data_IF_724021832306
#
_entry.id   IF_724021832306
#
_cell.length_a   1.000
_cell.length_b   1.000
_cell.length_c   1.000
_cell.angle_alpha   90.00
_cell.angle_beta   90.00
_cell.angle_gamma   90.00
#
_symmetry.space_group_name_H-M   'P 1'
#
loop_
_entity.id
_entity.type
_entity.pdbx_description
1 polymer ?
#
# COMPACT_ATOMS: atom_id res chain seq x y z
N UNK A 1 -5.76 -19.02 22.43
CA UNK A 1 -6.83 -18.66 23.45
C UNK A 1 -7.95 -17.44 23.15
N UNK A 2 -8.04 -16.63 21.88
CA UNK A 2 -8.99 -15.86 22.20
C UNK A 2 -10.45 -15.63 22.47
N UNK A 3 -10.37 -14.51 23.68
CA UNK A 3 -11.39 -14.48 24.94
C UNK A 3 -12.90 -14.27 24.20
N UNK A 4 -13.51 -15.37 24.81
CA UNK A 4 -15.10 -15.48 24.62
C UNK A 4 -15.67 -15.13 25.44
N UNK A 5 -15.12 -14.11 26.46
CA UNK A 5 -16.26 -13.24 27.34
C UNK A 5 -16.37 -11.60 27.06
N UNK A 6 -15.19 -10.98 25.76
CA UNK A 6 -15.59 -9.98 25.36
C UNK A 6 -16.43 -9.56 24.52
N UNK A 7 -17.35 -10.56 23.30
CA UNK A 7 -18.07 -10.46 22.47
C UNK A 7 -19.70 -9.29 23.03
N UNK A 8 -19.92 -9.45 23.88
CA UNK A 8 -21.14 -8.75 24.05
C UNK A 8 -20.96 -7.56 25.05
N UNK A 9 -19.62 -7.10 25.43
CA UNK A 9 -19.55 -5.44 25.72
C UNK A 9 -19.05 -4.90 24.32
N UNK A 10 -18.35 -5.74 23.52
CA UNK A 10 -17.93 -5.50 21.98
C UNK A 10 -19.22 -4.92 21.46
N UNK A 11 -19.90 -5.72 21.27
CA UNK A 11 -21.25 -5.12 20.81
C UNK A 11 -21.98 -4.57 20.73
N UNK A 12 -21.57 -4.07 22.25
CA UNK A 12 -22.51 -2.40 23.20
C UNK A 12 -22.20 -1.51 22.33
N UNK A 13 -20.05 -2.02 22.68
CA UNK A 13 -19.12 -0.40 22.55
C UNK A 13 -19.69 -0.52 20.96
N UNK A 14 -20.01 -1.31 19.84
CA UNK A 14 -20.16 -1.28 18.48
C UNK A 14 -21.62 -0.19 18.24
N UNK A 15 -22.46 -1.20 18.68
CA UNK A 15 -23.43 -0.14 18.61
C UNK A 15 -23.80 1.24 19.07
N UNK A 16 -23.34 1.78 20.45
CA UNK A 16 -23.51 2.79 21.24
C UNK A 16 -22.57 3.71 20.81
N UNK A 17 -21.31 3.68 20.54
CA UNK A 17 -19.90 4.27 20.41
C UNK A 17 -19.44 4.32 18.62
N UNK A 18 -19.45 3.25 18.20
CA UNK A 18 -18.56 3.21 16.91
C UNK A 18 -19.59 3.56 16.04
N UNK A 19 -20.62 3.11 15.60
CA UNK A 19 -22.32 3.14 14.90
C UNK A 19 -22.17 4.36 14.48
N UNK A 20 -22.32 5.13 15.60
CA UNK A 20 -23.05 7.02 15.82
C UNK A 20 -21.32 7.81 14.94
N UNK A 21 -20.34 7.15 15.46
CA UNK A 21 -19.27 7.90 15.17
C UNK A 21 -19.05 8.04 13.78
N UNK A 22 -18.69 6.45 13.33
CA UNK A 22 -19.22 6.00 11.76
C UNK A 22 -20.32 7.22 11.34
N UNK A 23 -21.11 6.97 11.40
CA UNK A 23 -22.28 7.57 10.69
C UNK A 23 -22.21 8.80 10.71
N UNK A 24 -22.00 9.77 11.81
CA UNK A 24 -21.38 11.24 11.92
C UNK A 24 -20.34 11.65 10.76
N UNK A 25 -19.50 10.77 10.74
CA UNK A 25 -18.38 10.36 9.50
C UNK A 25 -18.90 10.45 7.95
N UNK A 26 -19.99 10.16 7.98
CA UNK A 26 -20.39 9.12 7.24
C UNK A 26 -20.02 7.93 6.38
N UNK A 27 -19.29 7.00 7.39
CA UNK A 27 -18.77 5.94 6.95
C UNK A 27 -19.09 4.22 7.20
N UNK A 28 -20.34 4.87 8.01
CA UNK A 28 -21.24 3.72 8.06
C UNK A 28 -21.01 2.32 7.91
N UNK A 29 -21.39 2.75 6.30
CA UNK A 29 -20.81 1.44 4.93
C UNK A 29 -19.63 1.47 4.32
N UNK A 30 -18.52 1.58 5.10
CA UNK A 30 -17.07 1.49 4.56
C UNK A 30 -16.90 0.20 5.24
N UNK A 31 -16.46 -0.24 4.36
CA UNK A 31 -15.62 -2.11 4.44
C UNK A 31 -14.11 -2.16 4.43
N UNK A 32 -14.22 -1.43 3.16
CA UNK A 32 -12.87 -1.33 2.90
C UNK A 32 -12.16 0.08 2.60
N UNK A 33 -11.70 0.11 3.99
CA UNK A 33 -10.87 1.81 3.91
C UNK A 33 -9.75 1.95 3.30
N UNK A 34 -8.83 2.26 2.28
CA UNK A 34 -7.20 2.21 1.81
C UNK A 34 -6.81 3.03 1.64
N UNK A 35 -5.45 3.69 1.69
CA UNK A 35 -4.93 4.62 1.57
C UNK A 35 -3.74 4.75 0.62
N UNK A 36 -3.80 5.54 -0.52
CA UNK A 36 -2.30 5.47 -0.69
C UNK A 36 -2.05 7.10 -1.09
N UNK A 37 -0.55 6.86 -0.78
CA UNK A 37 0.20 8.10 -0.26
C UNK A 37 1.51 8.01 -0.11
N UNK A 38 2.64 9.17 0.00
CA UNK A 38 3.59 9.18 0.06
C UNK A 38 3.75 9.81 1.71
N UNK A 39 2.59 10.24 2.33
CA UNK A 39 2.45 11.32 3.27
C UNK A 39 2.73 10.70 4.42
N UNK A 40 3.75 10.66 5.45
CA UNK A 40 3.69 10.39 6.58
C UNK A 40 3.21 10.78 7.56
N UNK A 41 1.85 9.94 7.67
CA UNK A 41 0.84 9.96 7.85
C UNK A 41 0.75 9.55 9.86
N UNK A 42 0.73 10.59 10.25
CA UNK A 42 0.95 10.71 12.13
C UNK A 42 0.39 9.41 12.52
N UNK A 43 1.48 8.43 13.41
CA UNK A 43 0.63 6.91 13.70
C UNK A 43 -1.07 7.27 14.42
N UNK A 44 -0.76 8.51 14.97
CA UNK A 44 -2.29 9.08 15.65
C UNK A 44 -3.40 9.27 14.57
N UNK A 45 -3.11 9.04 13.27
CA UNK A 45 -4.21 9.43 12.62
C UNK A 45 -4.72 8.04 12.55
N UNK A 46 -4.07 7.07 12.02
CA UNK A 46 -4.15 5.75 11.91
C UNK A 46 -5.18 4.88 13.13
N UNK A 47 -3.94 5.11 14.58
CA UNK A 47 -4.70 5.22 15.46
C UNK A 47 -5.87 5.29 15.94
N UNK A 48 -6.64 6.92 15.55
CA UNK A 48 -7.95 7.51 15.68
C UNK A 48 -8.90 6.38 14.52
N UNK A 49 -8.56 6.27 13.75
CA UNK A 49 -9.35 5.24 12.66
C UNK A 49 -9.24 4.00 12.91
N UNK A 50 -8.16 3.16 13.48
CA UNK A 50 -8.49 2.12 14.33
C UNK A 50 -9.42 2.01 15.52
N UNK A 51 -9.30 3.29 15.85
CA UNK A 51 -9.87 3.03 17.78
C UNK A 51 -11.24 3.31 17.36
N UNK A 52 -11.95 3.93 15.99
CA UNK A 52 -13.45 3.80 16.04
C UNK A 52 -13.63 2.70 14.96
N UNK A 53 -12.90 1.40 15.12
CA UNK A 53 -12.79 0.31 14.21
C UNK A 53 -12.91 0.18 12.59
N UNK A 54 -12.62 1.18 11.88
CA UNK A 54 -11.92 1.11 10.77
C UNK A 54 -10.61 1.25 10.72
N UNK A 55 -10.69 -0.41 9.82
CA UNK A 55 -9.16 -0.67 9.83
C UNK A 55 -8.88 0.11 8.24
N UNK A 56 -7.95 1.13 8.65
CA UNK A 56 -7.11 1.43 7.15
C UNK A 56 -6.15 0.47 6.40
N UNK A 57 -6.25 0.69 5.50
CA UNK A 57 -4.61 -0.47 5.20
C UNK A 57 -4.11 0.80 3.99
N UNK A 58 -2.45 0.22 4.26
CA UNK A 58 -1.80 1.00 2.72
C UNK A 58 -2.06 0.38 1.48
N UNK A 59 -2.13 1.46 0.64
CA UNK A 59 -2.30 0.78 -1.08
C UNK A 59 -1.11 1.64 -1.69
N UNK A 60 -0.52 1.02 -2.31
CA UNK A 60 0.88 1.65 -3.10
C UNK A 60 0.58 1.38 -4.38
N UNK A 61 0.98 2.50 -4.92
CA UNK A 61 0.56 2.85 -6.42
C UNK A 61 0.99 4.22 -6.70
N UNK A 62 1.67 4.50 -7.78
CA UNK A 62 2.37 5.94 -8.53
C UNK A 62 1.60 6.09 -9.98
N UNK A 63 1.53 7.46 -10.25
CA UNK A 63 0.62 7.99 -11.54
C UNK A 63 0.76 6.54 -12.86
N UNK A 64 1.97 6.77 -12.83
CA UNK A 64 2.41 5.70 -13.75
C UNK A 64 2.16 4.22 -14.26
N UNK A 65 1.61 4.24 -12.49
CA UNK A 65 0.76 2.38 -12.58
C UNK A 65 -0.36 2.69 -12.35
N UNK A 66 -1.09 3.86 -13.34
CA UNK A 66 -2.55 3.73 -13.41
C UNK A 66 -3.85 3.11 -12.32
N UNK A 67 -3.11 3.51 -11.46
CA UNK A 67 -3.91 2.95 -9.75
C UNK A 67 -2.88 1.76 -8.65
N UNK A 68 -3.49 0.99 -8.12
CA UNK A 68 -2.81 0.17 -7.29
C UNK A 68 -1.90 -0.74 -7.90
N UNK A 69 -0.58 -0.89 -6.91
CA UNK A 69 0.07 -1.91 -7.99
C UNK A 69 0.32 -3.32 -6.50
N UNK A 70 0.73 -2.65 -5.36
CA UNK A 70 0.19 -3.31 -4.07
C UNK A 70 -0.93 -3.23 -2.59
N UNK A 71 -0.92 -4.03 -2.10
CA UNK A 71 -2.12 -3.62 -1.29
C UNK A 71 -1.38 -4.60 0.53
N UNK A 72 -1.55 -3.54 1.39
CA UNK A 72 -2.20 -4.38 2.40
C UNK A 72 -3.06 -5.07 2.84
N UNK A 73 -2.77 -6.78 2.63
CA UNK A 73 -4.06 -7.59 2.99
C UNK A 73 -4.56 -7.44 4.77
N UNK A 74 -3.70 -7.37 5.80
CA UNK A 74 -3.61 -7.10 6.95
C UNK A 74 -3.44 -6.20 7.44
N UNK A 75 -4.11 -4.90 8.47
CA UNK A 75 -3.81 -3.94 9.55
C UNK A 75 -3.08 -4.56 10.75
N UNK A 76 -1.90 -3.71 10.12
CA UNK A 76 -0.35 -4.35 11.13
C UNK A 76 0.40 -5.07 10.18
N UNK A 77 0.75 -5.22 9.59
CA UNK A 77 1.85 -5.70 8.54
C UNK A 77 3.27 -4.77 8.81
N UNK A 78 4.33 -5.66 8.86
CA UNK A 78 5.43 -4.92 9.21
C UNK A 78 5.69 -3.18 8.75
N UNK A 79 5.81 -1.97 9.55
CA UNK A 79 5.63 -0.74 9.17
C UNK A 79 6.14 -0.34 8.33
N UNK A 80 6.98 -0.47 7.12
CA UNK A 80 7.40 -0.30 6.35
C UNK A 80 7.30 -1.42 5.13
N UNK A 81 6.41 -1.99 5.04
CA UNK A 81 5.99 -3.00 4.01
C UNK A 81 5.23 -1.99 3.06
N UNK A 82 5.53 -2.52 1.27
CA UNK A 82 4.82 -1.49 0.39
C UNK A 82 3.35 -2.71 0.14
N UNK A 83 3.48 -3.75 1.24
CA UNK A 83 2.12 -4.67 0.59
C UNK A 83 2.41 -5.87 -0.11
N UNK A 84 1.35 -6.56 -0.51
CA UNK A 84 1.40 -7.63 -1.28
C UNK A 84 1.36 -7.26 -2.69
N UNK A 85 1.98 -7.62 -3.61
CA UNK A 85 1.46 -7.29 -5.29
C UNK A 85 -0.01 -7.85 -5.28
N UNK A 86 -0.56 -6.91 -6.21
CA UNK A 86 -2.05 -7.40 -7.53
C UNK A 86 -1.60 -8.64 -7.83
N UNK A 87 -2.48 -9.80 -8.03
CA UNK A 87 -2.42 -10.48 -9.31
C UNK A 87 -1.82 -9.91 -10.30
N UNK A 88 -0.94 -10.27 -11.07
CA UNK A 88 -0.68 -10.08 -12.67
C UNK A 88 0.40 -8.79 -12.32
N UNK A 89 0.72 -8.45 -11.01
CA UNK A 89 1.59 -7.44 -10.67
C UNK A 89 3.12 -8.12 -10.38
N UNK A 90 4.01 -7.45 -10.72
CA UNK A 90 5.28 -7.90 -10.41
C UNK A 90 6.25 -6.67 -9.94
N UNK A 91 7.70 -7.08 -8.86
CA UNK A 91 8.59 -5.76 -8.04
C UNK A 91 9.58 -6.71 -8.63
N UNK A 92 10.74 -5.91 -8.92
CA UNK A 92 11.42 -6.33 -8.94
C UNK A 92 12.84 -5.33 -8.21
N UNK A 93 14.13 -5.38 -7.40
CA UNK A 93 15.08 -5.12 -6.89
C UNK A 93 15.90 -4.62 -8.15
N UNK A 94 16.38 -3.77 -8.56
CA UNK A 94 17.40 -3.63 -9.86
C UNK A 94 18.80 -3.10 -9.21
N UNK A 95 19.38 -3.30 -9.04
CA UNK A 95 21.23 -3.21 -8.41
C UNK A 95 21.99 -2.80 -9.18
N UNK A 96 21.90 -3.10 -10.81
CA UNK A 96 22.76 -2.26 -11.69
C UNK A 96 23.13 -1.18 -11.81
N UNK A 97 22.82 -0.22 -10.89
CA UNK A 97 23.18 1.05 -10.64
C UNK A 97 23.87 1.57 -9.66
N UNK A 98 23.92 0.42 -9.06
CA UNK A 98 24.17 0.46 -7.33
C UNK A 98 25.82 -0.06 -7.05
N UNK A 99 26.33 0.99 -6.36
CA UNK A 99 27.60 0.48 -5.89
C UNK A 99 27.15 -0.09 -4.69
N UNK A 100 28.47 -1.04 -4.65
CA UNK A 100 28.16 -2.08 -3.61
C UNK A 100 27.43 -1.79 -2.11
N UNK A 101 27.37 -0.51 -1.87
CA UNK A 101 26.60 -0.37 -0.45
C UNK A 101 25.79 0.92 -0.47
N UNK A 102 24.95 0.76 -1.71
CA UNK A 102 23.11 1.86 -2.10
C UNK A 102 22.33 0.96 -2.18
N UNK A 103 21.39 1.00 -2.02
CA UNK A 103 20.32 0.48 -1.95
C UNK A 103 19.76 -0.02 -3.39
N UNK A 104 19.01 -0.64 -3.65
CA UNK A 104 18.44 -1.19 -4.81
C UNK A 104 17.57 -0.54 -6.00
N UNK A 105 17.13 0.36 -6.84
CA UNK A 105 16.58 1.05 -7.41
C UNK A 105 15.15 -0.20 -7.23
N UNK A 106 13.86 0.14 -7.15
CA UNK A 106 12.52 -0.82 -7.24
C UNK A 106 12.06 -0.66 -8.66
N UNK A 107 11.60 -1.72 -9.20
CA UNK A 107 10.89 -1.39 -10.44
C UNK A 107 9.60 -2.24 -10.46
N UNK A 108 8.82 -2.10 -10.98
CA UNK A 108 7.53 -2.70 -10.91
C UNK A 108 7.34 -2.62 -12.81
N UNK A 109 6.31 -4.04 -12.58
CA UNK A 109 6.11 -4.73 -13.79
C UNK A 109 4.30 -5.15 -13.78
N UNK A 110 3.82 -4.94 -14.99
CA UNK A 110 2.08 -5.11 -14.88
C UNK A 110 1.28 -4.57 -15.70
N UNK A 111 0.52 -5.27 -15.95
CA UNK A 111 -0.62 -4.22 -17.63
C UNK A 111 -1.21 -3.36 -17.43
N UNK A 112 -0.97 -2.36 -16.34
CA UNK A 112 -1.49 -1.39 -15.48
C UNK A 112 -0.52 -0.46 -15.52
N UNK A 113 0.43 -0.42 -15.70
CA UNK A 113 1.75 0.30 -16.42
C UNK A 113 0.95 1.27 -17.25
N UNK A 114 1.06 2.65 -17.47
CA UNK A 114 1.16 2.92 -18.74
C UNK A 114 1.78 2.96 -19.58
N UNK A 115 1.50 3.71 -20.57
CA UNK A 115 1.79 3.32 -22.29
C UNK A 115 3.33 4.70 -22.36
N UNK A 116 3.02 5.48 -21.70
CA UNK A 116 4.47 6.48 -21.23
C UNK A 116 4.26 8.36 -20.85
N UNK A 117 4.62 8.84 -21.17
CA UNK A 117 4.72 10.30 -21.06
C UNK A 117 3.82 10.59 -22.65
N UNK A 118 2.73 11.44 -22.56
CA UNK A 118 1.83 11.92 -23.93
C UNK A 118 3.47 13.41 -24.15
N UNK A 119 3.88 12.94 -25.71
CA UNK A 119 4.40 13.67 -26.21
C UNK A 119 5.86 13.91 -25.72
N UNK A 120 6.12 12.78 -24.90
CA UNK A 120 7.48 13.21 -24.20
C UNK A 120 7.55 11.32 -24.27
N UNK A 121 8.58 11.04 -25.53
CA UNK A 121 9.09 9.74 -26.02
C UNK A 121 10.42 9.40 -24.93
N UNK A 122 11.62 10.65 -25.34
CA UNK A 122 12.32 10.43 -24.10
C UNK A 122 12.75 10.06 -22.90
N UNK A 123 11.55 10.50 -22.04
CA UNK A 123 11.40 10.84 -20.52
C UNK A 123 10.84 9.16 -20.56
N UNK A 124 9.79 9.13 -21.33
CA UNK A 124 9.46 7.62 -21.81
C UNK A 124 10.27 6.54 -21.47
N UNK A 125 10.74 6.26 -22.76
CA UNK A 125 12.15 5.58 -22.44
C UNK A 125 13.36 5.47 -21.70
N UNK A 126 13.05 6.70 -20.58
CA UNK A 126 13.93 6.85 -19.52
C UNK A 126 13.64 6.02 -18.20
N UNK A 127 12.27 5.84 -18.18
CA UNK A 127 11.76 5.36 -17.11
C UNK A 127 11.41 3.93 -17.55
N UNK A 128 10.63 2.98 -18.36
CA UNK A 128 10.24 1.97 -19.10
C UNK A 128 11.43 1.22 -19.93
N UNK A 129 12.20 0.53 -19.37
CA UNK A 129 12.97 -0.25 -20.02
C UNK A 129 12.08 -1.20 -21.46
N UNK A 130 12.88 -1.95 -21.98
CA UNK A 130 12.49 -2.69 -23.62
C UNK A 130 11.69 -4.12 -22.79
N UNK A 131 11.69 -4.25 -21.62
CA UNK A 131 10.55 -5.60 -21.36
C UNK A 131 10.04 -5.15 -20.48
N UNK A 132 9.30 -3.92 -20.32
CA UNK A 132 8.46 -3.27 -19.89
C UNK A 132 8.34 -3.05 -18.29
N UNK A 133 9.08 -3.38 -17.99
CA UNK A 133 9.37 -2.65 -16.42
C UNK A 133 9.71 -0.81 -16.30
N UNK A 134 8.80 -0.75 -15.00
CA UNK A 134 8.95 0.93 -15.18
C UNK A 134 9.84 1.31 -13.67
N UNK A 135 10.69 1.75 -13.90
CA UNK A 135 11.69 1.88 -12.88
C UNK A 135 11.16 3.38 -12.20
N UNK A 136 10.96 3.08 -10.78
CA UNK A 136 10.47 4.28 -10.11
C UNK A 136 11.24 4.90 -9.41
N UNK A 137 12.75 4.70 -9.28
CA UNK A 137 13.97 5.66 -8.64
C UNK A 137 13.43 5.45 -7.24
N UNK A 138 12.56 4.48 -6.45
CA UNK A 138 12.52 4.52 -5.14
C UNK A 138 13.68 3.40 -4.49
N UNK A 139 13.78 4.05 -3.44
CA UNK A 139 14.99 2.61 -3.00
C UNK A 139 14.51 1.61 -2.53
N UNK A 140 14.55 0.27 -3.04
CA UNK A 140 14.51 -0.89 -2.81
C UNK A 140 14.87 -1.14 -1.37
N UNK A 141 14.45 -1.32 -0.08
CA UNK A 141 15.14 -1.96 0.68
C UNK A 141 14.42 -3.49 0.26
N UNK A 142 15.15 -4.49 0.38
CA UNK A 142 15.29 -5.84 0.47
C UNK A 142 13.98 -6.52 1.49
N UNK A 143 13.69 -5.46 2.57
CA UNK A 143 12.80 -5.81 3.50
C UNK A 143 11.34 -6.12 3.16
N UNK A 144 10.78 -5.65 1.76
CA UNK A 144 9.75 -5.79 1.12
C UNK A 144 9.20 -7.09 0.27
N UNK A 145 10.20 -8.25 0.31
CA UNK A 145 9.30 -9.35 -0.50
C UNK A 145 8.65 -9.80 0.68
N UNK A 146 8.09 -10.22 0.90
CA UNK A 146 6.69 -10.90 1.40
C UNK A 146 7.30 -12.32 0.54
N UNK A 147 7.74 -12.74 0.54
CA UNK A 147 7.94 -14.10 -0.40
C UNK A 147 9.23 -14.79 0.55
N UNK A 148 9.28 -14.97 1.77
CA UNK A 148 9.45 -15.86 2.79
C UNK A 148 8.58 -16.86 2.95
N UNK A 149 8.62 -18.20 2.88
CA UNK A 149 8.05 -19.44 3.16
C UNK A 149 8.05 -19.54 4.85
#
# INVERSE_FOLDING_TARGET
>A
MRSFFLLPFHFLVERLVFHPARAALGLNRCRYCYYSGTASNTSETMEFFWSVGLSIRRLYGINETCGAHSLEESCGNRKQSHGREIQGCLTRIDFSSSSSSSPGLRCLWGRHIFMGYLGMETETQSVLDKEGWLHVGDDGKETDSLLDE
#
